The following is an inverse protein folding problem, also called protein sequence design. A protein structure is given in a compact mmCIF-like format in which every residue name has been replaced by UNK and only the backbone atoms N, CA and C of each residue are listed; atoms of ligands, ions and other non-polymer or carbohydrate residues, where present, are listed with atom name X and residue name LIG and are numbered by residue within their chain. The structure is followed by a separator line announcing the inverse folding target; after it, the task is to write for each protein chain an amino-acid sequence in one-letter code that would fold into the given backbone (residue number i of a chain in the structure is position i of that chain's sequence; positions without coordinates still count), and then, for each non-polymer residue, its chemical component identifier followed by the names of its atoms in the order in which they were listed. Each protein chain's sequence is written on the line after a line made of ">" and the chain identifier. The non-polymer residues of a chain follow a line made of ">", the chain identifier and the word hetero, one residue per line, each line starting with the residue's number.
data_IF_048169249720
#
_entry.id   IF_048169249720
#
_cell.length_a   1.000
_cell.length_b   1.000
_cell.length_c   1.000
_cell.angle_alpha   90.00
_cell.angle_beta   90.00
_cell.angle_gamma   90.00
#
_symmetry.space_group_name_H-M   'P 1'
#
loop_
_entity.id
_entity.type
_entity.pdbx_description
1 polymer ?
#
# COMPACT_ATOMS: atom_id res chain seq x y z
N UNK A 1 5.27 12.20 23.89
CA UNK A 1 4.64 12.00 22.63
C UNK A 1 6.09 12.15 22.60
N UNK A 2 6.77 11.23 22.18
CA UNK A 2 7.87 10.30 21.14
C UNK A 2 8.36 10.84 19.68
N UNK A 3 9.60 11.75 19.88
CA UNK A 3 9.74 12.69 18.31
C UNK A 3 10.98 13.52 18.99
N UNK A 4 12.39 13.93 18.10
CA UNK A 4 13.13 14.99 18.51
C UNK A 4 12.36 16.05 18.54
N UNK A 5 12.73 17.17 19.17
CA UNK A 5 12.65 18.68 19.41
C UNK A 5 12.43 19.39 18.10
N UNK A 6 13.48 19.31 17.42
CA UNK A 6 13.87 20.00 16.04
C UNK A 6 13.64 18.87 15.00
N UNK A 7 13.39 19.01 13.97
CA UNK A 7 13.01 18.31 12.38
C UNK A 7 14.31 18.94 11.65
N UNK A 8 14.95 17.91 11.31
CA UNK A 8 15.57 18.36 10.17
C UNK A 8 15.23 18.97 8.94
N UNK A 9 16.21 19.92 8.78
CA UNK A 9 15.97 21.09 7.05
C UNK A 9 15.08 20.29 6.05
N UNK A 10 13.83 21.03 5.54
CA UNK A 10 12.75 20.57 4.52
C UNK A 10 13.74 19.64 3.87
N UNK A 11 13.42 18.29 3.40
CA UNK A 11 14.27 17.72 2.47
C UNK A 11 12.97 17.36 1.55
N UNK A 12 13.01 18.46 0.57
CA UNK A 12 12.01 18.40 -0.54
C UNK A 12 12.21 17.05 -1.31
N UNK A 13 11.27 16.07 -1.26
CA UNK A 13 11.51 15.08 -2.16
C UNK A 13 11.08 15.44 -3.65
N UNK A 14 11.36 15.25 -4.83
CA UNK A 14 11.33 15.46 -6.05
C UNK A 14 9.49 15.09 -6.41
N UNK A 15 8.93 15.82 -7.23
CA UNK A 15 7.99 14.83 -7.29
C UNK A 15 7.24 13.75 -8.14
N UNK A 16 8.54 13.84 -8.74
CA UNK A 16 8.75 12.27 -9.93
C UNK A 16 9.05 11.78 -9.08
N UNK A 17 9.43 11.57 -7.75
CA UNK A 17 9.20 10.42 -6.96
C UNK A 17 8.10 9.85 -5.88
N UNK A 18 7.01 11.01 -6.41
CA UNK A 18 5.58 10.33 -5.79
C UNK A 18 4.71 10.02 -7.26
N UNK A 19 3.73 9.57 -7.08
CA UNK A 19 3.14 8.31 -7.51
C UNK A 19 1.52 9.03 -6.79
N UNK A 20 0.76 9.64 -6.80
CA UNK A 20 -0.46 9.90 -6.01
C UNK A 20 -1.42 9.42 -6.99
N UNK A 21 -2.47 8.35 -6.96
CA UNK A 21 -3.86 7.52 -7.62
C UNK A 21 -5.08 7.17 -6.91
N UNK A 22 -5.49 8.65 -6.47
CA UNK A 22 -6.82 8.88 -5.11
C UNK A 22 -7.58 7.60 -5.69
N UNK A 23 -7.39 7.38 -6.98
CA UNK A 23 -8.70 7.21 -7.80
C UNK A 23 -8.92 5.46 -7.49
N UNK A 24 -7.55 4.59 -7.07
CA UNK A 24 -6.76 3.78 -6.19
C UNK A 24 -6.93 3.54 -4.97
N UNK A 25 -7.07 4.71 -4.72
CA UNK A 25 -6.22 4.77 -3.34
C UNK A 25 -4.94 4.25 -2.67
N UNK A 26 -4.13 4.50 -3.68
CA UNK A 26 -2.82 3.88 -3.49
C UNK A 26 -1.95 5.34 -3.72
N UNK A 27 -0.96 5.73 -2.46
CA UNK A 27 0.61 6.51 -2.78
C UNK A 27 1.55 5.94 -3.06
N UNK A 28 2.78 6.02 -3.84
CA UNK A 28 4.07 5.36 -3.70
C UNK A 28 4.79 6.89 -3.94
N UNK A 29 5.49 6.63 -3.01
CA UNK A 29 7.43 7.48 -2.58
C UNK A 29 8.64 6.51 -2.95
N UNK A 30 9.29 6.91 -3.77
CA UNK A 30 10.42 6.29 -4.07
C UNK A 30 11.30 6.86 -3.89
N UNK A 31 12.53 6.73 -3.51
CA UNK A 31 14.09 7.03 -3.69
C UNK A 31 14.71 6.23 -4.76
N UNK A 32 15.04 6.23 -5.95
CA UNK A 32 15.21 5.29 -6.68
C UNK A 32 16.78 5.36 -6.25
N UNK A 33 17.61 6.48 -6.25
CA UNK A 33 19.44 7.16 -6.23
C UNK A 33 19.22 5.65 -4.65
N UNK A 34 18.48 5.28 -3.81
CA UNK A 34 18.17 4.64 -2.33
C UNK A 34 17.99 3.34 -2.55
N UNK A 35 16.95 3.04 -3.59
CA UNK A 35 16.16 2.03 -3.45
C UNK A 35 15.38 1.92 -2.37
N UNK A 36 14.84 2.92 -2.10
CA UNK A 36 13.76 3.15 -1.18
C UNK A 36 12.37 3.40 -1.54
N UNK A 37 11.17 3.21 -1.05
CA UNK A 37 10.03 2.88 -1.54
C UNK A 37 9.18 2.92 -0.10
N UNK A 38 7.96 3.91 -0.40
CA UNK A 38 6.96 3.68 0.59
C UNK A 38 5.32 3.47 0.20
N UNK A 39 4.93 2.44 -0.07
CA UNK A 39 3.44 2.09 -0.78
C UNK A 39 2.51 2.35 0.47
N UNK A 40 1.34 3.47 0.17
CA UNK A 40 0.28 3.71 1.48
C UNK A 40 -0.86 3.65 0.53
N UNK A 41 -1.94 2.36 0.80
CA UNK A 41 -3.22 2.26 0.72
C UNK A 41 -3.76 3.30 1.55
N UNK A 42 -4.90 3.63 1.07
CA UNK A 42 -5.64 4.72 1.41
C UNK A 42 -7.19 4.23 0.85
N UNK A 43 -7.74 3.22 0.20
CA UNK A 43 -8.54 3.35 -0.42
C UNK A 43 -9.52 2.34 1.07
N UNK A 44 -10.67 2.74 1.30
CA UNK A 44 -11.87 1.64 2.30
C UNK A 44 -11.82 0.45 1.57
N UNK A 45 -11.89 -0.70 2.49
CA UNK A 45 -12.22 -2.03 2.36
C UNK A 45 -13.41 -1.73 0.98
N UNK A 46 -13.28 -2.92 0.28
CA UNK A 46 -13.84 -2.98 -1.22
C UNK A 46 -14.40 -3.92 -1.81
N UNK A 47 -14.79 -5.34 -0.56
CA UNK A 47 -14.82 -6.23 -1.16
C UNK A 47 -14.46 -7.56 -0.95
N UNK A 48 -14.61 -8.81 -1.68
CA UNK A 48 -14.11 -9.68 -1.06
C UNK A 48 -12.72 -10.33 -1.25
N UNK A 49 -12.31 -9.70 -2.51
CA UNK A 49 -10.91 -9.47 -2.85
C UNK A 49 -9.96 -8.52 -2.02
N UNK A 50 -10.48 -7.43 -1.09
CA UNK A 50 -9.97 -6.58 -0.44
C UNK A 50 -9.89 -7.47 1.22
N UNK A 51 -8.66 -6.72 1.76
CA UNK A 51 -8.17 -6.84 3.11
C UNK A 51 -8.46 -5.65 4.23
N UNK A 52 -8.42 -5.97 5.10
CA UNK A 52 -8.86 -4.65 6.36
C UNK A 52 -7.27 -3.70 6.38
N UNK A 53 -6.64 -3.36 4.93
CA UNK A 53 -5.68 -2.35 5.29
C UNK A 53 -5.94 -1.39 5.35
N UNK A 54 -6.87 -0.67 5.58
CA UNK A 54 -6.94 0.41 5.21
C UNK A 54 -5.80 1.35 5.97
N UNK A 55 -5.19 2.40 5.18
CA UNK A 55 -3.89 3.22 5.82
C UNK A 55 -2.47 2.47 6.01
N UNK A 56 -2.76 0.99 5.61
CA UNK A 56 -1.43 0.33 5.88
C UNK A 56 -0.20 0.60 4.62
N UNK A 57 1.11 0.39 5.46
CA UNK A 57 2.68 0.86 4.35
C UNK A 57 3.13 -0.57 4.42
N UNK A 58 3.45 -0.38 3.30
CA UNK A 58 4.92 -1.13 2.73
C UNK A 58 6.20 -0.14 2.26
N UNK A 59 7.18 -0.77 3.40
CA UNK A 59 8.45 0.02 3.27
C UNK A 59 10.13 -0.87 2.78
N UNK A 60 10.60 -0.26 1.88
CA UNK A 60 11.35 -1.02 1.10
C UNK A 60 12.85 0.70 1.42
N UNK A 61 13.92 -0.41 1.88
CA UNK A 61 15.20 0.52 2.15
C UNK A 61 15.93 -0.14 1.59
N UNK A 62 16.84 0.27 0.98
CA UNK A 62 18.49 0.28 0.20
C UNK A 62 17.43 -1.57 -0.32
N UNK A 63 16.26 -1.52 -1.33
CA UNK A 63 16.32 -2.86 -1.74
C UNK A 63 15.27 -4.00 -0.79
N UNK A 64 15.70 -3.67 0.21
CA UNK A 64 15.07 -4.64 1.14
C UNK A 64 13.52 -4.22 1.40
N UNK A 65 12.60 -4.99 1.71
CA UNK A 65 11.02 -5.09 2.72
C UNK A 65 11.49 -4.95 3.85
N UNK A 66 11.44 -4.01 4.80
CA UNK A 66 11.35 -3.74 6.24
C UNK A 66 10.32 -3.97 6.83
N UNK A 67 8.93 -3.48 5.86
CA UNK A 67 7.31 -3.56 6.43
C UNK A 67 7.13 -4.51 5.04
N UNK A 68 7.41 -5.76 4.86
CA UNK A 68 6.50 -6.13 4.16
C UNK A 68 4.73 -6.51 4.76
N UNK A 69 3.89 -6.26 3.40
CA UNK A 69 2.88 -7.21 3.95
C UNK A 69 2.86 -8.79 3.80
N UNK A 70 1.98 -8.71 4.21
CA UNK A 70 1.83 -10.29 4.84
C UNK A 70 1.35 -11.03 3.81
N UNK A 71 0.58 -10.45 2.58
CA UNK A 71 0.03 -11.13 1.49
C UNK A 71 -1.40 -11.80 1.37
N UNK A 72 -1.59 -13.03 0.89
CA UNK A 72 -2.99 -13.61 0.84
C UNK A 72 -1.88 -15.33 1.36
N UNK A 73 -2.67 -16.19 1.27
CA UNK A 73 -3.12 -17.50 1.50
C UNK A 73 -3.60 -18.19 0.34
N UNK A 74 -3.91 -19.48 0.33
CA UNK A 74 -5.19 -20.31 -0.57
C UNK A 74 -6.41 -20.25 -0.12
N UNK A 75 -7.35 -19.51 -1.19
CA UNK A 75 -8.66 -19.06 -0.81
C UNK A 75 -9.27 -20.05 0.35
N UNK A 76 -9.29 -21.34 -0.14
CA UNK A 76 -9.97 -22.67 0.84
C UNK A 76 -9.23 -22.51 2.29
N UNK A 77 -7.71 -21.79 2.28
CA UNK A 77 -7.27 -21.98 3.93
C UNK A 77 -7.87 -21.41 5.09
N UNK A 78 -8.72 -21.98 6.36
CA UNK A 78 -9.54 -21.67 7.33
C UNK A 78 -8.40 -19.86 7.77
N UNK A 79 -7.27 -19.99 7.37
CA UNK A 79 -6.88 -18.36 7.93
C UNK A 79 -6.63 -17.38 6.93
N UNK A 80 -7.29 -17.93 5.78
CA UNK A 80 -7.53 -16.65 4.71
C UNK A 80 -8.35 -15.36 4.87
N UNK A 81 -9.69 -16.27 5.72
CA UNK A 81 -10.37 -15.20 6.26
C UNK A 81 -9.96 -14.31 7.79
N UNK A 82 -9.78 -15.82 8.60
CA UNK A 82 -9.92 -15.91 10.03
C UNK A 82 -8.37 -15.17 10.27
N UNK A 83 -7.90 -14.70 9.44
CA UNK A 83 -6.04 -13.99 9.91
C UNK A 83 -5.78 -12.80 8.35
N UNK A 84 -5.51 -13.53 7.55
CA UNK A 84 -4.64 -12.84 6.36
C UNK A 84 -5.46 -11.64 6.15
N UNK A 85 -6.90 -11.30 6.23
CA UNK A 85 -7.55 -10.00 5.90
C UNK A 85 -7.99 -9.34 7.01
N UNK A 86 -7.42 -9.61 8.27
CA UNK A 86 -8.04 -9.08 9.61
C UNK A 86 -6.44 -7.01 9.70
N UNK A 87 -6.95 -6.54 9.87
CA UNK A 87 -6.30 -5.70 10.57
C UNK A 87 -5.27 -5.24 11.46
N UNK A 88 -5.39 -6.52 12.21
CA UNK A 88 -4.08 -6.40 12.91
C UNK A 88 -2.52 -7.22 12.22
N UNK A 89 -3.07 -7.57 11.37
CA UNK A 89 -2.20 -8.48 10.28
C UNK A 89 -1.32 -7.88 9.70
N UNK A 90 -1.83 -6.16 9.33
CA UNK A 90 -0.98 -5.59 8.72
C UNK A 90 -0.40 -4.03 8.79
N UNK A 91 0.32 -3.37 8.21
CA UNK A 91 0.93 -2.43 8.93
C UNK A 91 -0.01 -1.35 8.93
N UNK A 92 -0.77 -1.35 10.23
CA UNK A 92 -1.96 0.06 10.21
C UNK A 92 -2.28 -0.10 11.28
N UNK A 93 -3.10 0.71 11.60
CA UNK A 93 -3.63 1.14 13.28
C UNK A 93 -4.80 0.18 13.13
N UNK A 94 -4.94 -0.61 14.55
CA UNK A 94 -5.88 -1.51 15.21
C UNK A 94 -6.07 -1.10 16.21
N UNK A 95 -7.72 -1.05 16.54
CA UNK A 95 -8.32 -0.50 17.99
C UNK A 95 -9.21 -1.83 18.55
N UNK A 96 -8.53 -2.19 19.84
CA UNK A 96 -9.21 -3.06 20.28
C UNK A 96 -9.21 -4.73 19.13
N UNK A 97 -8.12 -4.73 18.88
CA UNK A 97 -7.82 -5.88 17.38
C UNK A 97 -9.19 -6.31 16.69
N UNK A 98 -9.97 -4.89 16.36
CA UNK A 98 -10.91 -4.89 15.58
C UNK A 98 -10.65 -4.11 14.20
N UNK A 99 -11.30 -4.72 13.12
CA UNK A 99 -11.14 -4.51 11.19
C UNK A 99 -11.79 -3.26 11.21
N UNK A 100 -10.61 -2.10 10.72
CA UNK A 100 -11.07 -0.92 10.04
C UNK A 100 -12.48 -0.46 9.25
N UNK A 101 -13.59 -0.15 10.05
CA UNK A 101 -14.74 0.23 9.09
C UNK A 101 -14.46 0.22 8.12
N UNK A 102 -15.62 -0.06 7.08
CA UNK A 102 -15.82 0.21 5.24
C UNK A 102 -16.91 1.55 5.82
N UNK A 103 -15.94 2.70 5.35
CA UNK A 103 -16.31 4.11 5.35
C UNK A 103 -17.31 3.92 3.86
N UNK A 104 -18.57 3.54 3.49
CA UNK A 104 -19.47 3.54 2.66
C UNK A 104 -19.03 5.10 1.57
N UNK A 105 -18.41 4.43 0.33
CA UNK A 105 -17.95 5.08 -0.79
C UNK A 105 -19.20 5.40 -1.20
N UNK A 106 -19.70 6.41 -2.01
CA UNK A 106 -20.55 6.91 -2.81
C UNK A 106 -19.43 6.62 -4.32
N UNK A 107 -20.05 5.29 -5.07
CA UNK A 107 -19.54 4.97 -6.04
C UNK A 107 -19.45 5.27 -7.10
N UNK A 108 -18.30 6.04 -7.32
CA UNK A 108 -17.96 7.20 -8.32
C UNK A 108 -17.17 6.13 -9.07
N UNK A 109 -17.71 5.59 -10.42
CA UNK A 109 -17.05 4.89 -11.64
C UNK A 109 -15.77 4.97 -12.42
N UNK A 110 -14.71 4.74 -12.06
CA UNK A 110 -13.38 5.04 -12.55
C UNK A 110 -13.02 3.66 -12.84
N UNK A 111 -12.41 3.49 -14.10
CA UNK A 111 -11.78 2.39 -14.44
C UNK A 111 -9.98 2.42 -13.98
N UNK A 112 -9.21 1.98 -13.58
CA UNK A 112 -7.78 1.95 -14.27
C UNK A 112 -7.25 0.69 -14.38
N UNK A 113 -6.73 1.19 -15.64
CA UNK A 113 -5.79 0.44 -16.39
C UNK A 113 -4.05 0.64 -15.86
N UNK A 114 -3.68 -0.79 -15.62
CA UNK A 114 -2.64 -1.06 -15.55
C UNK A 114 -1.21 -1.32 -16.69
N UNK A 115 -0.64 -0.89 -17.15
CA UNK A 115 -0.01 -1.11 -18.15
C UNK A 115 1.75 -1.80 -17.88
N UNK A 116 2.25 -2.29 -18.12
CA UNK A 116 3.61 -2.81 -17.51
C UNK A 116 4.98 -2.00 -17.90
N UNK A 117 5.54 -1.93 -17.32
CA UNK A 117 6.82 -0.98 -17.33
C UNK A 117 8.40 -1.65 -17.68
N UNK A 118 8.87 -0.91 -18.53
CA UNK A 118 10.27 -2.02 -18.56
C UNK A 118 11.63 -1.96 -17.49
N UNK A 119 11.14 -2.25 -16.22
CA UNK A 119 11.73 -2.44 -15.13
C UNK A 119 11.49 -3.43 -14.10
N UNK A 120 12.09 -4.26 -13.63
CA UNK A 120 11.68 -5.25 -12.96
C UNK A 120 11.93 -4.92 -11.48
N UNK A 121 10.94 -4.90 -10.90
CA UNK A 121 11.28 -4.76 -9.28
C UNK A 121 10.74 -6.53 -8.89
N UNK A 122 11.74 -7.61 -8.71
CA UNK A 122 11.17 -8.53 -8.24
C UNK A 122 10.77 -8.99 -6.94
N UNK A 123 9.77 -8.77 -6.45
CA UNK A 123 8.99 -9.30 -5.46
C UNK A 123 8.45 -10.79 -5.46
N UNK A 124 9.71 -11.22 -4.94
CA UNK A 124 9.54 -13.09 -4.86
C UNK A 124 8.15 -12.96 -4.50
N UNK A 125 7.33 -14.04 -5.77
CA UNK A 125 5.55 -14.26 -5.30
C UNK A 125 5.14 -13.80 -6.47
N UNK A 126 5.35 -12.66 -7.23
CA UNK A 126 4.74 -12.22 -8.48
C UNK A 126 5.47 -11.21 -9.14
N UNK A 127 6.23 -11.42 -10.19
CA UNK A 127 6.83 -9.93 -11.06
C UNK A 127 5.78 -8.94 -11.48
N UNK A 128 5.55 -7.95 -10.89
CA UNK A 128 4.94 -7.03 -11.83
C UNK A 128 4.95 -5.42 -11.22
N UNK A 129 5.90 -4.69 -12.21
CA UNK A 129 6.37 -3.14 -11.69
C UNK A 129 4.69 -2.69 -12.49
N UNK A 130 4.33 -1.65 -11.57
CA UNK A 130 3.12 -1.09 -11.71
C UNK A 130 3.63 0.35 -11.80
N UNK A 131 2.83 1.14 -13.18
CA UNK A 131 2.51 2.38 -13.30
C UNK A 131 0.84 2.81 -13.23
N UNK A 132 0.41 3.01 -12.83
CA UNK A 132 -1.31 3.58 -12.87
C UNK A 132 -1.26 4.85 -13.82
N UNK A 133 -2.15 4.57 -14.51
CA UNK A 133 -2.70 5.92 -15.16
C UNK A 133 -4.29 5.90 -15.28
N UNK A 134 -4.31 7.15 -14.59
CA UNK A 134 -6.23 7.34 -14.69
C UNK A 134 -6.46 7.93 -16.11
N UNK A 135 -7.96 7.14 -17.08
CA UNK A 135 -8.58 7.54 -18.06
C UNK A 135 -9.96 7.92 -17.79
N UNK A 136 -10.25 9.52 -18.45
CA UNK A 136 -11.30 10.05 -17.96
C UNK A 136 -12.49 9.38 -18.84
#
# INVERSE_FOLDING_TARGET
>A
MYGVDDLPDDVTLPSENIVHAPGCGLTLIRQPAHHHGLLVKHMPFSGEHDHHDYLAITLWMQGHALLPDLGTTGYGADLHRDYYKNSATHNTLSVNLTNARRRARKRDGYTVRLTPSTWPVTLTGVSHSLRCQVFR
#
